data_IF_750063542602
#
_entry.id   IF_750063542602
#
_cell.length_a   1.000
_cell.length_b   1.000
_cell.length_c   1.000
_cell.angle_alpha   90.00
_cell.angle_beta   90.00
_cell.angle_gamma   90.00
#
_symmetry.space_group_name_H-M   'P 1'
#
loop_
_entity.id
_entity.type
_entity.pdbx_description
1 polymer ?
#
# COMPACT_ATOMS: atom_id res chain seq x y z
N UNK A 1 3.11 6.51 -6.56
CA UNK A 1 2.26 6.69 -5.08
C UNK A 1 2.33 7.99 -4.60
N UNK A 2 1.52 8.49 -3.69
CA UNK A 2 1.53 9.61 -2.87
C UNK A 2 0.24 9.84 -1.82
N UNK A 3 0.36 10.41 -0.68
CA UNK A 3 -0.36 10.62 0.31
C UNK A 3 -0.95 12.02 0.00
N UNK A 4 -0.29 12.84 -0.60
CA UNK A 4 -0.52 14.71 -1.36
C UNK A 4 0.33 15.35 0.15
N UNK A 5 0.69 14.85 0.96
CA UNK A 5 1.01 15.33 2.24
C UNK A 5 3.05 15.70 1.65
N UNK A 6 3.20 16.96 1.90
CA UNK A 6 4.24 17.74 1.35
C UNK A 6 4.56 17.97 0.34
N UNK A 7 3.65 17.85 -1.20
CA UNK A 7 3.38 17.73 -2.27
C UNK A 7 2.92 19.44 -2.40
N UNK A 8 4.36 19.64 -3.02
CA UNK A 8 3.62 21.42 -3.87
C UNK A 8 3.12 21.62 -5.72
N UNK A 9 2.79 22.19 -5.48
CA UNK A 9 2.17 22.68 -6.46
C UNK A 9 2.85 22.48 -8.30
N UNK A 10 4.22 23.21 -7.63
CA UNK A 10 5.27 23.70 -8.56
C UNK A 10 5.73 21.88 -8.65
N UNK A 11 5.95 21.15 -7.59
CA UNK A 11 6.89 20.36 -8.07
C UNK A 11 5.93 19.11 -8.54
N UNK A 12 4.41 19.23 -8.62
CA UNK A 12 3.57 18.36 -9.61
C UNK A 12 3.94 18.86 -11.01
N UNK A 13 3.56 20.77 -11.27
CA UNK A 13 3.73 20.73 -12.67
C UNK A 13 5.02 20.80 -13.36
N UNK A 14 6.23 20.01 -12.41
CA UNK A 14 7.45 19.91 -13.23
C UNK A 14 7.27 18.90 -13.77
N UNK A 15 6.69 17.12 -13.33
CA UNK A 15 6.73 16.44 -13.34
C UNK A 15 5.47 15.34 -14.06
N UNK A 16 4.60 15.97 -14.56
CA UNK A 16 2.90 15.96 -14.56
C UNK A 16 2.77 16.00 -16.31
N UNK A 17 4.11 16.03 -16.96
CA UNK A 17 4.33 15.56 -18.01
C UNK A 17 5.01 14.30 -18.70
N UNK A 18 5.66 13.96 -17.52
CA UNK A 18 6.19 12.22 -17.19
C UNK A 18 5.43 11.69 -17.73
N UNK A 19 5.90 10.84 -18.53
CA UNK A 19 4.86 9.38 -19.23
C UNK A 19 4.68 8.61 -17.92
N UNK A 20 3.43 8.12 -17.06
CA UNK A 20 3.08 7.13 -16.14
C UNK A 20 2.03 6.43 -16.64
N UNK A 21 1.87 5.65 -15.82
CA UNK A 21 0.58 4.63 -16.23
C UNK A 21 -0.59 5.25 -15.10
N UNK A 22 -0.48 5.49 -14.29
CA UNK A 22 -1.23 5.91 -12.84
C UNK A 22 -0.98 6.45 -11.96
N UNK A 23 -1.39 7.51 -11.13
CA UNK A 23 -1.28 8.36 -10.02
C UNK A 23 -1.99 7.41 -9.14
N UNK A 24 -1.54 6.78 -8.02
CA UNK A 24 -1.73 6.38 -6.97
C UNK A 24 -2.36 7.57 -6.02
N UNK A 25 -3.22 7.57 -5.39
CA UNK A 25 -3.67 8.43 -4.37
C UNK A 25 -4.17 8.12 -3.17
N UNK A 26 -3.61 7.97 -1.52
CA UNK A 26 -3.56 7.11 -0.85
C UNK A 26 -4.52 8.37 -0.26
N UNK A 27 -5.72 8.78 -0.19
CA UNK A 27 -6.59 9.52 0.87
C UNK A 27 -6.69 8.90 2.30
N UNK A 28 -6.71 9.98 2.84
CA UNK A 28 -6.73 9.84 4.76
C UNK A 28 -8.39 8.76 4.84
N UNK A 29 -7.84 8.20 5.93
CA UNK A 29 -8.99 7.33 6.42
C UNK A 29 -8.68 7.70 7.91
N UNK A 30 -10.16 7.63 8.91
CA UNK A 30 -10.55 7.49 9.97
C UNK A 30 -9.42 7.07 11.04
N UNK A 31 -9.12 5.77 10.58
CA UNK A 31 -8.67 4.52 11.40
C UNK A 31 -7.25 4.71 11.42
N UNK A 32 -6.48 4.93 10.16
CA UNK A 32 -5.49 5.02 9.42
C UNK A 32 -4.43 5.88 10.04
N UNK A 33 -4.59 6.95 10.11
CA UNK A 33 -3.55 7.95 10.55
C UNK A 33 -2.92 8.18 11.59
N UNK A 34 -4.01 7.40 12.64
CA UNK A 34 -3.15 7.29 14.02
C UNK A 34 -1.79 6.75 13.91
N UNK A 35 -2.17 5.05 12.93
CA UNK A 35 -1.16 4.00 12.52
C UNK A 35 0.11 4.56 12.09
N UNK A 36 -0.33 5.45 10.80
CA UNK A 36 1.13 5.60 10.17
C UNK A 36 2.02 6.58 10.55
N UNK A 37 1.55 8.03 11.54
CA UNK A 37 1.61 8.62 12.13
C UNK A 37 2.19 10.21 11.03
N UNK A 38 0.82 9.88 9.82
CA UNK A 38 0.71 10.84 8.52
C UNK A 38 0.29 12.30 9.83
N UNK A 39 0.75 13.13 9.75
CA UNK A 39 0.38 14.30 10.41
C UNK A 39 -0.58 15.18 9.44
N UNK A 40 -1.80 14.72 9.52
CA UNK A 40 -2.96 15.20 8.85
C UNK A 40 -3.99 16.15 9.68
N UNK A 41 -3.94 17.22 9.63
CA UNK A 41 -3.95 18.46 10.55
C UNK A 41 -4.60 18.55 12.28
N UNK A 42 -4.59 19.43 12.36
CA UNK A 42 -4.59 20.77 13.29
C UNK A 42 -6.07 20.53 14.43
N UNK A 43 -7.14 20.41 13.73
CA UNK A 43 -8.15 20.22 14.59
C UNK A 43 -9.27 18.98 14.72
N UNK A 44 -9.82 18.69 15.45
CA UNK A 44 -10.70 17.57 15.73
C UNK A 44 -12.00 17.84 15.76
N UNK A 45 -12.80 16.74 15.14
CA UNK A 45 -14.93 17.44 15.36
C UNK A 45 -14.71 16.09 15.72
N UNK A 46 -16.74 15.81 15.63
CA UNK A 46 -16.87 14.59 16.47
C UNK A 46 -18.05 14.07 15.08
N UNK A 47 -17.36 12.93 14.71
CA UNK A 47 -18.58 12.73 13.80
C UNK A 47 -18.85 10.84 14.21
N UNK A 48 -20.08 10.78 13.73
CA UNK A 48 -20.81 9.29 14.42
C UNK A 48 -20.46 8.75 15.81
N UNK A 49 -19.68 9.77 16.89
CA UNK A 49 -18.92 9.39 17.90
C UNK A 49 -17.48 9.01 17.82
N UNK A 50 -16.98 9.30 16.80
CA UNK A 50 -15.40 9.55 16.88
C UNK A 50 -15.01 11.11 16.77
N UNK A 51 -13.71 10.70 17.60
CA UNK A 51 -13.15 12.03 17.29
C UNK A 51 -12.27 11.56 15.95
N UNK A 52 -12.36 12.74 14.99
CA UNK A 52 -11.72 12.78 13.62
C UNK A 52 -10.99 13.80 13.41
N UNK A 53 -10.15 14.40 12.88
CA UNK A 53 -9.09 15.32 12.70
C UNK A 53 -9.37 15.87 11.53
N UNK A 54 -10.05 17.00 11.36
CA UNK A 54 -10.00 17.67 9.98
C UNK A 54 -8.66 17.64 8.63
N UNK A 55 -9.36 17.80 7.80
CA UNK A 55 -8.30 18.13 6.68
C UNK A 55 -8.02 19.59 6.80
N UNK A 56 -6.71 19.52 6.53
CA UNK A 56 -6.15 21.33 5.86
C UNK A 56 -6.34 21.45 4.74
N UNK A 57 -7.03 23.22 4.37
CA UNK A 57 -6.98 23.69 3.52
C UNK A 57 -5.92 23.65 2.31
N UNK A 58 -4.81 23.39 2.67
CA UNK A 58 -3.65 22.97 1.94
C UNK A 58 -3.73 21.23 1.80
N UNK A 59 -4.38 20.51 2.06
CA UNK A 59 -4.81 19.38 1.60
C UNK A 59 -5.27 19.18 0.51
N UNK A 60 -6.98 20.02 1.08
CA UNK A 60 -7.65 19.95 -0.08
C UNK A 60 -7.43 20.81 -1.29
N UNK A 61 -6.61 22.06 -1.39
CA UNK A 61 -5.83 22.70 -2.24
C UNK A 61 -5.30 21.63 -3.74
N UNK A 62 -4.73 20.89 -2.60
CA UNK A 62 -3.41 20.02 -3.34
C UNK A 62 -4.43 19.23 -4.20
N UNK A 63 -5.32 18.39 -3.70
CA UNK A 63 -6.12 17.13 -4.17
C UNK A 63 -7.09 18.30 -5.14
N UNK A 64 -7.75 19.30 -5.03
CA UNK A 64 -8.31 19.71 -6.36
C UNK A 64 -7.76 20.55 -7.32
N UNK A 65 -6.27 20.97 -7.15
CA UNK A 65 -5.05 21.01 -7.80
C UNK A 65 -5.06 19.85 -8.78
N UNK A 66 -4.98 18.65 -8.34
CA UNK A 66 -4.24 17.41 -9.05
C UNK A 66 -5.37 17.01 -9.88
N UNK A 67 -6.66 16.81 -9.43
CA UNK A 67 -8.04 16.60 -9.86
C UNK A 67 -7.88 17.31 -11.24
N UNK A 68 -7.73 18.87 -10.89
CA UNK A 68 -8.06 19.78 -12.34
C UNK A 68 -6.79 19.29 -13.26
N UNK A 69 -5.28 19.07 -12.54
CA UNK A 69 -4.28 18.95 -13.77
C UNK A 69 -3.74 17.44 -13.34
N UNK A 70 -4.52 16.33 -13.97
CA UNK A 70 -4.43 15.08 -13.73
C UNK A 70 -2.72 14.87 -14.36
N UNK A 71 -2.07 15.27 -15.40
CA UNK A 71 -0.80 15.16 -16.05
C UNK A 71 -1.29 14.16 -17.21
N UNK A 72 -0.23 13.40 -17.88
CA UNK A 72 -0.39 12.47 -18.63
C UNK A 72 -0.46 11.13 -18.34
N UNK A 73 -0.87 10.86 -17.45
CA UNK A 73 -1.32 9.43 -17.29
C UNK A 73 -2.06 8.59 -18.77
N UNK A 74 -1.55 7.04 -18.99
CA UNK A 74 -1.79 6.54 -19.67
C UNK A 74 -3.17 5.56 -19.58
N UNK A 75 -2.98 5.14 -17.89
CA UNK A 75 -3.89 4.08 -17.80
C UNK A 75 -5.25 4.07 -17.84
N UNK A 76 -5.93 3.09 -16.92
CA UNK A 76 -7.20 3.26 -17.35
C UNK A 76 -8.06 4.91 -16.72
N UNK A 77 -7.53 4.80 -15.13
CA UNK A 77 -7.26 5.85 -14.46
C UNK A 77 -6.25 6.64 -14.67
N UNK A 78 -6.32 7.80 -14.74
CA UNK A 78 -5.09 9.16 -14.71
C UNK A 78 -4.74 9.10 -13.33
N UNK A 79 -5.62 9.35 -12.46
CA UNK A 79 -5.78 9.68 -10.61
C UNK A 79 -6.34 8.26 -10.78
N UNK A 80 -6.07 7.07 -9.61
CA UNK A 80 -6.67 6.23 -9.02
C UNK A 80 -5.99 6.39 -7.97
N UNK A 81 -7.44 6.70 -6.97
CA UNK A 81 -7.99 6.90 -5.59
C UNK A 81 -8.20 5.99 -4.35
N UNK A 82 -7.55 5.67 -3.88
CA UNK A 82 -7.43 3.98 -2.64
C UNK A 82 -7.25 4.86 -1.30
N UNK A 83 -8.16 4.12 -0.99
CA UNK A 83 -8.21 4.79 0.66
C UNK A 83 -7.95 3.08 1.92
N UNK A 84 -7.45 3.46 2.86
CA UNK A 84 -7.25 1.92 4.09
C UNK A 84 -7.98 2.34 4.50
N UNK A 85 -9.25 1.62 4.93
CA UNK A 85 -9.89 1.80 6.08
C UNK A 85 -11.65 2.37 5.68
N UNK A 86 -12.18 3.30 6.43
CA UNK A 86 -13.41 4.06 6.20
C UNK A 86 -12.38 5.07 5.83
N UNK A 87 -12.60 5.59 4.42
CA UNK A 87 -12.74 7.11 3.80
C UNK A 87 -13.17 8.02 4.62
N UNK A 88 -12.01 8.70 4.64
CA UNK A 88 -12.41 10.22 5.88
C UNK A 88 -14.09 10.74 5.34
N UNK A 89 -14.22 11.55 6.18
CA UNK A 89 -16.16 11.68 6.04
C UNK A 89 -16.23 13.38 4.88
N UNK A 90 -14.81 13.95 5.46
CA UNK A 90 -14.65 15.48 4.17
C UNK A 90 -14.60 14.94 2.79
N UNK A 91 -14.42 13.58 2.65
CA UNK A 91 -13.72 13.10 1.51
C UNK A 91 -15.09 12.37 0.75
N UNK A 92 -16.13 12.27 1.94
CA UNK A 92 -17.50 11.64 0.97
C UNK A 92 -17.77 11.76 -0.36
N UNK A 93 -17.99 13.08 -0.76
CA UNK A 93 -18.19 13.63 -2.23
C UNK A 93 -17.32 13.69 -3.02
N UNK A 94 -16.28 12.71 -2.59
CA UNK A 94 -15.17 12.31 -4.01
C UNK A 94 -15.94 11.20 -4.33
N UNK A 95 -16.22 10.21 -3.70
CA UNK A 95 -17.25 8.85 -4.32
C UNK A 95 -17.82 9.46 -5.62
N UNK A 96 -18.63 10.14 -5.61
CA UNK A 96 -20.01 10.81 -6.56
C UNK A 96 -19.03 10.55 -8.00
N UNK A 97 -18.20 11.54 -7.65
CA UNK A 97 -17.21 11.67 -9.13
C UNK A 97 -15.88 10.88 -9.28
N UNK A 98 -15.76 9.98 -8.89
CA UNK A 98 -14.36 9.06 -8.75
C UNK A 98 -14.60 8.33 -8.11
N UNK A 99 -14.10 6.78 -8.66
CA UNK A 99 -13.87 5.41 -8.30
C UNK A 99 -12.62 5.76 -6.99
N UNK A 100 -13.14 5.16 -5.41
CA UNK A 100 -12.19 5.05 -4.61
C UNK A 100 -12.14 3.52 -3.98
N UNK A 101 -11.17 3.25 -4.29
CA UNK A 101 -11.01 1.79 -3.86
C UNK A 101 -10.50 1.55 -2.47
N UNK A 102 -11.90 1.14 -1.86
CA UNK A 102 -11.78 1.09 -0.38
C UNK A 102 -10.83 -0.11 -0.21
N UNK A 103 -9.77 -0.08 0.58
CA UNK A 103 -9.35 -1.35 1.26
C UNK A 103 -9.11 -1.85 2.60
N UNK A 104 -9.66 -3.15 2.94
CA UNK A 104 -9.30 -3.11 4.44
C UNK A 104 -8.20 -2.84 4.65
N UNK A 105 -7.50 -2.51 5.91
CA UNK A 105 -6.38 -2.57 6.72
C UNK A 105 -5.93 -4.43 6.89
N UNK A 106 -4.79 -4.38 6.53
CA UNK A 106 -4.61 -6.10 6.55
C UNK A 106 -3.25 -5.81 8.10
N UNK A 107 -3.26 -7.27 8.16
CA UNK A 107 -1.90 -6.82 9.66
C UNK A 107 -0.78 -6.69 8.49
N UNK A 108 -0.39 -6.95 7.48
CA UNK A 108 0.99 -7.19 6.73
C UNK A 108 1.62 -8.72 7.22
N UNK A 109 1.57 -9.33 7.65
CA UNK A 109 1.14 -11.05 7.73
C UNK A 109 2.11 -10.29 9.40
N UNK A 110 1.30 -9.52 10.12
CA UNK A 110 1.41 -9.53 11.49
C UNK A 110 2.49 -8.46 11.97
N UNK A 111 2.85 -7.84 10.94
CA UNK A 111 3.88 -6.73 10.84
C UNK A 111 3.71 -5.09 11.51
N UNK A 112 2.30 -5.41 10.98
CA UNK A 112 1.29 -3.90 11.95
C UNK A 112 0.47 -3.61 12.93
N UNK A 113 -0.36 -5.28 13.18
CA UNK A 113 -0.93 -5.39 14.59
C UNK A 113 -0.86 -5.28 15.56
N UNK A 114 -0.83 -4.68 16.60
CA UNK A 114 -0.71 -4.54 17.89
C UNK A 114 -1.40 -5.89 18.99
N UNK A 115 -2.17 -7.04 17.77
CA UNK A 115 -2.31 -8.20 18.81
C UNK A 115 -1.59 -9.10 18.01
N UNK A 116 -1.49 -10.61 18.38
CA UNK A 116 -1.47 -11.50 18.34
C UNK A 116 -2.32 -12.35 17.09
N UNK A 117 -2.54 -12.09 16.07
CA UNK A 117 -3.30 -13.17 15.74
C UNK A 117 -2.69 -14.46 15.67
N UNK A 118 -4.02 -15.81 15.63
CA UNK A 118 -3.40 -16.85 15.11
C UNK A 118 -3.24 -17.03 13.99
N UNK A 119 -2.76 -18.27 14.05
CA UNK A 119 -1.93 -18.75 12.54
C UNK A 119 -2.98 -19.03 11.39
N UNK A 120 -3.09 -18.54 10.11
CA UNK A 120 -4.42 -18.86 9.08
C UNK A 120 -4.08 -20.85 9.32
N UNK A 121 -5.37 -21.32 9.39
CA UNK A 121 -5.42 -22.70 9.26
C UNK A 121 -4.77 -23.41 7.78
N UNK A 122 -3.68 -24.63 8.03
CA UNK A 122 -2.66 -24.95 6.79
C UNK A 122 -3.86 -25.35 5.26
N UNK A 123 -5.36 -25.61 5.75
CA UNK A 123 -6.53 -26.14 4.68
C UNK A 123 -6.58 -24.71 3.84
N UNK A 124 -6.33 -23.19 4.52
CA UNK A 124 -6.48 -21.89 3.90
C UNK A 124 -5.51 -21.62 3.31
N UNK A 125 -4.88 -21.72 4.32
CA UNK A 125 -3.31 -21.08 3.24
C UNK A 125 -2.66 -21.35 2.43
N UNK A 126 -2.93 -20.74 1.56
CA UNK A 126 -2.35 -21.26 -0.28
C UNK A 126 -0.79 -20.88 -0.40
N UNK A 127 0.06 -20.44 0.97
CA UNK A 127 1.65 -20.37 0.57
C UNK A 127 2.16 -20.86 -0.06
N UNK A 128 2.63 -21.30 -0.78
CA UNK A 128 3.64 -21.44 -2.15
C UNK A 128 3.24 -21.08 -3.26
N UNK A 129 1.57 -21.31 -3.34
CA UNK A 129 1.09 -20.88 -4.29
C UNK A 129 0.14 -19.55 -4.24
N UNK A 130 0.72 -18.53 -3.72
CA UNK A 130 0.53 -17.35 -3.63
C UNK A 130 1.35 -16.54 -4.69
N UNK A 131 0.79 -15.68 -5.51
CA UNK A 131 1.59 -15.05 -6.64
C UNK A 131 2.35 -14.16 -5.89
N UNK A 132 2.32 -13.62 -4.80
CA UNK A 132 2.72 -12.66 -4.16
C UNK A 132 4.44 -12.70 -4.06
N UNK A 133 4.42 -14.19 -4.07
CA UNK A 133 6.01 -14.36 -3.39
C UNK A 133 6.95 -14.64 -4.87
N UNK A 134 6.64 -13.99 -5.76
CA UNK A 134 7.14 -13.55 -7.87
C UNK A 134 7.56 -11.90 -7.18
N UNK A 135 6.60 -11.54 -6.12
CA UNK A 135 6.62 -10.26 -6.27
C UNK A 135 7.31 -9.14 -5.46
N UNK A 136 8.50 -9.39 -5.65
CA UNK A 136 9.50 -9.13 -5.04
C UNK A 136 10.41 -7.48 -4.06
N UNK A 137 10.33 -7.18 -3.40
CA UNK A 137 10.28 -5.70 -3.07
C UNK A 137 12.10 -5.31 -2.89
N UNK A 138 12.64 -5.00 -4.07
CA UNK A 138 13.93 -3.98 -3.77
C UNK A 138 14.11 -3.35 -3.01
N UNK A 139 14.79 -3.19 -2.21
CA UNK A 139 15.59 -2.20 -0.89
C UNK A 139 16.79 -1.22 -1.50
N UNK A 140 16.55 0.00 -0.88
CA UNK A 140 17.43 1.01 -1.24
C UNK A 140 19.05 0.31 -1.17
N UNK A 141 19.31 -0.66 -0.37
CA UNK A 141 20.94 -1.46 -0.36
C UNK A 141 21.17 -2.11 -1.41
N UNK A 142 20.09 -3.13 -2.30
CA UNK A 142 20.21 -3.67 -3.50
C UNK A 142 19.66 -5.35 -2.93
N UNK A 143 18.98 -5.19 -1.30
CA UNK A 143 18.30 -6.18 -0.94
C UNK A 143 16.81 -6.57 -1.65
N UNK A 144 16.28 -7.88 -1.26
CA UNK A 144 15.15 -8.27 -2.10
C UNK A 144 14.59 -8.46 -0.96
N UNK A 145 13.60 -8.44 -0.36
CA UNK A 145 12.45 -8.53 0.83
C UNK A 145 11.20 -9.74 -0.47
N UNK A 146 10.93 -10.23 0.35
CA UNK A 146 9.97 -11.33 0.00
C UNK A 146 8.64 -11.00 -1.16
N UNK A 147 8.36 -9.82 -0.32
CA UNK A 147 6.90 -9.21 -0.71
C UNK A 147 6.75 -8.62 -0.08
N UNK A 148 5.60 -7.48 -0.51
CA UNK A 148 4.88 -6.26 0.32
C UNK A 148 4.59 -6.59 1.56
N UNK A 149 4.17 -7.70 1.65
CA UNK A 149 3.61 -7.94 3.02
C UNK A 149 4.81 -8.10 4.29
N UNK A 150 6.02 -8.25 3.55
CA UNK A 150 7.04 -8.26 4.48
C UNK A 150 7.46 -7.31 5.12
N UNK A 151 6.75 -5.92 5.73
CA UNK A 151 7.27 -5.01 6.36
C UNK A 151 8.32 -4.85 7.42
N UNK A 152 8.64 -5.80 8.42
CA UNK A 152 9.72 -6.39 9.13
C UNK A 152 10.87 -6.63 8.58
N UNK A 153 10.64 -7.02 7.02
CA UNK A 153 11.75 -7.30 6.41
C UNK A 153 12.35 -8.90 7.41
N UNK A 154 11.83 -9.79 7.55
CA UNK A 154 11.98 -10.77 7.98
C UNK A 154 12.78 -11.72 6.99
N UNK A 155 12.21 -11.90 5.95
CA UNK A 155 13.00 -12.82 4.73
C UNK A 155 13.50 -12.03 3.64
N UNK A 156 14.25 -11.73 3.99
CA UNK A 156 15.25 -11.20 2.80
C UNK A 156 15.97 -11.99 1.99
N UNK A 157 15.49 -11.93 0.94
CA UNK A 157 16.06 -13.50 0.04
C UNK A 157 17.12 -13.62 -0.91
N UNK A 158 18.07 -12.21 -0.73
CA UNK A 158 19.01 -12.04 -1.87
C UNK A 158 19.20 -11.25 -1.54
N UNK A 159 20.49 -10.15 -2.86
CA UNK A 159 20.92 -9.01 -2.65
C UNK A 159 21.81 -9.02 -3.97
N UNK A 160 20.81 -8.16 -5.22
CA UNK A 160 21.17 -7.60 -6.58
C UNK A 160 22.28 -6.37 -6.30
N UNK A 161 23.15 -6.37 -5.54
CA UNK A 161 24.52 -5.80 -5.49
C UNK A 161 25.54 -6.58 -5.73
N UNK A 162 25.54 -7.92 -4.78
CA UNK A 162 25.97 -9.20 -5.13
C UNK A 162 25.90 -9.86 -5.48
N UNK A 163 24.65 -10.36 -6.20
CA UNK A 163 24.31 -11.55 -6.98
C UNK A 163 23.91 -10.70 -8.39
N UNK A 164 23.85 -11.53 -9.26
CA UNK A 164 23.20 -11.16 -10.73
C UNK A 164 21.73 -11.87 -10.56
N UNK A 165 20.31 -11.31 -10.84
CA UNK A 165 19.17 -11.67 -11.28
C UNK A 165 19.22 -12.93 -11.24
N UNK A 166 19.98 -13.64 -12.37
CA UNK A 166 19.82 -15.20 -12.64
C UNK A 166 20.66 -16.08 -11.33
N UNK A 167 20.77 -15.85 -10.59
CA UNK A 167 22.15 -16.38 -9.25
C UNK A 167 20.93 -16.39 -8.30
N UNK A 168 19.99 -15.27 -8.19
CA UNK A 168 19.19 -14.60 -7.08
C UNK A 168 18.03 -16.04 -7.82
N UNK A 169 17.40 -16.32 -9.08
CA UNK A 169 16.57 -16.80 -9.01
C UNK A 169 16.59 -18.27 -9.27
N UNK A 170 17.83 -18.46 -9.67
CA UNK A 170 18.99 -20.18 -9.26
C UNK A 170 19.04 -20.30 -7.72
N UNK A 171 18.92 -19.56 -7.09
CA UNK A 171 19.64 -19.64 -5.52
C UNK A 171 18.16 -20.82 -4.50
N UNK A 172 18.40 -21.83 -3.97
CA UNK A 172 17.53 -22.82 -3.54
C UNK A 172 17.17 -21.98 -2.45
N UNK A 173 17.08 -20.87 -1.65
CA UNK A 173 16.19 -19.99 -0.58
C UNK A 173 14.99 -19.38 -1.63
N UNK A 174 15.60 -18.65 -2.82
CA UNK A 174 14.07 -18.41 -3.33
C UNK A 174 13.06 -19.83 -4.28
N UNK A 175 14.06 -21.06 -4.46
CA UNK A 175 13.24 -21.92 -4.88
C UNK A 175 12.61 -22.54 -3.93
N UNK A 176 12.80 -22.59 -2.51
CA UNK A 176 12.35 -23.29 -1.51
C UNK A 176 11.25 -22.43 -1.55
N UNK A 177 11.38 -21.24 -0.95
CA UNK A 177 9.91 -20.48 -0.53
C UNK A 177 8.99 -20.18 -1.34
N UNK A 178 9.39 -20.29 -3.16
CA UNK A 178 8.67 -20.35 -4.00
C UNK A 178 7.80 -21.68 -4.18
N UNK A 179 7.82 -22.67 -3.65
CA UNK A 179 7.51 -23.93 -3.64
C UNK A 179 6.51 -23.71 -1.96
N UNK A 180 7.37 -23.50 -0.76
CA UNK A 180 6.46 -24.09 0.20
C UNK A 180 5.79 -22.49 1.31
N UNK A 181 6.66 -21.42 0.69
CA UNK A 181 6.21 -20.20 1.57
C UNK A 181 7.17 -20.13 2.54
N UNK A 182 7.12 -18.82 3.41
CA UNK A 182 7.66 -18.29 4.10
C UNK A 182 7.13 -18.57 5.66
N UNK A 183 7.81 -18.29 7.05
CA UNK A 183 6.79 -18.41 7.83
C UNK A 183 5.76 -17.42 8.66
N UNK A 184 6.56 -16.43 7.96
CA UNK A 184 5.49 -15.15 7.53
C UNK A 184 4.11 -15.29 7.04
N UNK A 185 4.33 -15.94 5.95
CA UNK A 185 3.21 -16.79 5.20
C UNK A 185 2.06 -17.55 6.21
N UNK A 186 2.39 -17.84 7.10
CA UNK A 186 1.13 -18.20 8.03
C UNK A 186 0.37 -17.56 8.90
N UNK A 187 1.01 -15.95 8.53
CA UNK A 187 0.16 -15.10 9.14
C UNK A 187 -0.56 -14.08 8.24
N UNK A 188 -0.39 -14.63 6.88
CA UNK A 188 -0.49 -13.55 5.57
C UNK A 188 -2.27 -13.76 5.61
N UNK A 189 -3.01 -12.42 5.72
CA UNK A 189 -3.97 -12.30 5.26
C UNK A 189 -4.38 -12.68 3.58
N UNK A 190 -3.85 -12.21 3.07
CA UNK A 190 -3.64 -11.96 1.52
C UNK A 190 -3.55 -13.33 1.12
N UNK A 191 -3.33 -14.28 1.48
CA UNK A 191 -2.82 -15.89 1.23
C UNK A 191 -4.66 -16.60 1.42
N UNK A 192 -5.71 -15.76 2.01
CA UNK A 192 -6.72 -16.23 2.07
C UNK A 192 -7.44 -15.91 0.99
N UNK A 193 -7.31 -14.69 0.13
CA UNK A 193 -8.39 -13.94 -0.77
C UNK A 193 -7.83 -14.41 -2.37
N UNK A 194 -7.55 -15.34 -2.58
CA UNK A 194 -7.19 -15.92 -3.55
C UNK A 194 -7.89 -17.24 -4.12
N UNK A 195 -9.17 -17.65 -3.12
CA UNK A 195 -10.02 -18.85 -3.97
C UNK A 195 -10.92 -17.99 -5.02
N UNK A 196 -10.65 -18.47 -6.44
CA UNK A 196 -11.51 -17.89 -7.45
C UNK A 196 -13.03 -18.35 -7.06
N UNK A 197 -13.34 -17.04 -6.88
CA UNK A 197 -14.96 -17.35 -7.26
C UNK A 197 -15.55 -16.97 -8.80
#
# INVERSE_FOLDING_TARGET
NTTLVGLKKEDWMRIKDVNYRELHIHLPSCAFDEMIGVKIPVETYEHEGRKIKALSEEYYDMLNFLIQNPGNGWGQYKLDFHCLGDLHPELADLTNHFYVGVRQVNSRAMNILLEKKDKVPPEENIRGNCSRVYQNVLLPDGSLSLCCQDYGLDEVLGNLVENTWDEYEASETVKRIRKEGADLCDYCEEGLTYTDT
#
